data_IF_273904732183
#
_entry.id   IF_273904732183
#
_cell.length_a   1.000
_cell.length_b   1.000
_cell.length_c   1.000
_cell.angle_alpha   90.00
_cell.angle_beta   90.00
_cell.angle_gamma   90.00
#
_symmetry.space_group_name_H-M   'P 1'
#
loop_
_entity.id
_entity.type
_entity.pdbx_description
1 polymer ?
#
# COMPACT_ATOMS: atom_id res chain seq x y z
N UNK A 1 0.40 -8.53 -1.35
CA UNK A 1 0.28 -7.78 -2.35
C UNK A 1 1.42 -8.58 -2.96
N UNK A 2 1.10 -8.68 -4.35
CA UNK A 2 2.01 -9.40 -6.02
C UNK A 2 2.22 -9.47 -6.81
N UNK A 3 2.81 -9.28 -7.89
CA UNK A 3 2.97 -8.68 -9.19
C UNK A 3 4.26 -8.36 -9.95
N UNK A 4 3.92 -8.40 -11.02
CA UNK A 4 5.59 -8.52 -12.12
C UNK A 4 5.97 -7.11 -11.84
N UNK A 5 7.29 -7.59 -11.46
CA UNK A 5 8.37 -6.15 -11.18
C UNK A 5 9.42 -6.31 -11.85
N UNK A 6 9.84 -5.45 -12.45
CA UNK A 6 11.62 -5.40 -13.21
C UNK A 6 12.46 -4.46 -12.63
N UNK A 7 13.88 -5.15 -12.20
CA UNK A 7 14.49 -4.41 -12.48
C UNK A 7 15.48 -3.64 -13.56
N UNK A 8 15.55 -1.84 -12.91
CA UNK A 8 16.15 -1.37 -14.54
C UNK A 8 14.68 -0.38 -15.46
N UNK A 9 13.34 -1.27 -15.24
CA UNK A 9 11.91 -0.58 -15.38
C UNK A 9 12.12 1.10 -14.83
N UNK A 10 11.54 2.10 -14.96
CA UNK A 10 11.32 3.06 -14.53
C UNK A 10 9.71 3.91 -14.08
N UNK A 11 8.83 3.05 -15.00
CA UNK A 11 7.35 2.99 -15.39
C UNK A 11 6.81 1.66 -14.63
N UNK A 12 6.58 1.82 -13.77
CA UNK A 12 5.19 0.75 -12.74
C UNK A 12 4.33 -0.20 -13.95
N UNK A 13 3.66 0.23 -15.00
CA UNK A 13 2.85 -0.27 -15.72
C UNK A 13 4.07 -1.03 -17.27
N UNK A 14 5.13 -0.55 -17.25
CA UNK A 14 6.15 -1.11 -18.28
C UNK A 14 6.73 -2.20 -17.29
N UNK A 15 7.19 -2.41 -16.12
CA UNK A 15 7.81 -2.96 -15.02
C UNK A 15 7.29 -4.03 -14.93
N UNK A 16 5.67 -3.82 -14.77
CA UNK A 16 4.79 -5.61 -14.52
C UNK A 16 4.71 -5.76 -15.85
N UNK A 17 4.65 -5.23 -17.09
CA UNK A 17 4.65 -6.67 -17.81
C UNK A 17 6.24 -7.15 -18.55
N UNK A 18 6.96 -6.30 -18.27
CA UNK A 18 8.71 -6.92 -18.54
C UNK A 18 8.86 -7.47 -17.17
N UNK A 19 8.54 -8.01 -16.25
CA UNK A 19 8.22 -8.84 -14.99
C UNK A 19 7.49 -9.61 -15.21
N UNK A 20 6.04 -9.71 -15.72
CA UNK A 20 5.73 -10.87 -15.77
C UNK A 20 6.05 -11.65 -16.91
N UNK A 21 6.84 -10.90 -18.14
CA UNK A 21 7.29 -11.63 -19.02
C UNK A 21 8.58 -12.32 -18.59
N UNK A 22 9.58 -12.06 -17.94
CA UNK A 22 10.33 -12.61 -17.44
C UNK A 22 10.06 -13.24 -16.16
N UNK A 23 9.14 -13.81 -15.86
CA UNK A 23 8.78 -14.46 -14.52
C UNK A 23 9.00 -14.09 -13.41
N UNK A 24 9.49 -12.64 -13.17
CA UNK A 24 9.93 -12.16 -11.93
C UNK A 24 9.08 -10.92 -11.07
N UNK A 25 8.69 -11.67 -9.95
CA UNK A 25 7.86 -11.11 -9.38
C UNK A 25 8.35 -10.42 -8.04
N UNK A 26 7.17 -9.39 -7.19
CA UNK A 26 7.85 -8.43 -6.24
C UNK A 26 6.35 -9.34 -5.51
N UNK A 27 6.33 -9.71 -4.10
CA UNK A 27 5.43 -9.83 -3.25
C UNK A 27 5.63 -9.01 -1.96
N UNK A 28 4.70 -7.99 -1.21
CA UNK A 28 5.09 -7.52 -0.37
C UNK A 28 3.69 -7.86 0.58
N UNK A 29 3.98 -8.25 2.00
CA UNK A 29 3.57 -8.63 3.09
C UNK A 29 3.72 -7.21 3.76
N UNK A 30 2.11 -6.44 4.13
CA UNK A 30 2.44 -5.67 4.85
C UNK A 30 1.22 -5.36 5.99
N UNK A 31 1.59 -4.98 6.94
CA UNK A 31 0.69 -5.04 8.25
C UNK A 31 0.50 -2.95 8.75
N UNK A 32 -0.98 -3.04 8.69
CA UNK A 32 -0.55 -1.36 9.05
C UNK A 32 -1.33 -1.14 10.48
N UNK A 33 -1.05 -0.37 11.46
CA UNK A 33 -0.87 -0.13 12.60
C UNK A 33 -1.48 1.36 12.76
N UNK A 34 -2.76 1.46 13.12
CA UNK A 34 -3.62 2.89 13.82
C UNK A 34 -3.32 2.98 14.90
N UNK A 35 -2.55 3.87 15.44
CA UNK A 35 -2.53 4.65 17.39
C UNK A 35 -3.17 4.66 17.70
N UNK A 36 -3.98 6.02 17.13
CA UNK A 36 -5.12 6.36 17.46
C UNK A 36 -5.94 7.06 16.49
N UNK A 37 -7.07 5.96 16.38
CA UNK A 37 -7.90 6.12 15.63
C UNK A 37 -9.02 7.57 15.25
N UNK A 38 -8.88 8.33 16.21
CA UNK A 38 -9.86 9.19 16.52
C UNK A 38 -9.08 10.27 16.02
N UNK A 39 -7.30 10.79 15.67
CA UNK A 39 -6.43 11.28 15.13
C UNK A 39 -6.34 10.63 13.88
N UNK A 40 -6.62 9.80 13.74
CA UNK A 40 -6.14 9.53 12.06
C UNK A 40 -7.57 9.24 11.12
N UNK A 41 -8.85 9.47 11.95
CA UNK A 41 -9.78 9.91 11.03
C UNK A 41 -9.88 11.32 11.27
N UNK A 42 -9.48 12.20 11.94
CA UNK A 42 -9.78 13.81 12.04
C UNK A 42 -8.30 14.32 11.12
N UNK A 43 -7.44 13.40 10.59
CA UNK A 43 -6.08 14.00 10.04
C UNK A 43 -6.51 13.70 8.64
N UNK A 44 -6.27 14.73 7.43
CA UNK A 44 -6.57 14.72 6.03
C UNK A 44 -5.59 13.54 5.57
N UNK A 45 -3.94 13.52 5.80
CA UNK A 45 -3.15 12.63 5.20
C UNK A 45 -3.57 11.13 6.12
N UNK A 46 -4.70 10.94 7.08
CA UNK A 46 -4.82 9.66 7.47
C UNK A 46 -3.51 8.77 7.84
N UNK A 47 -2.97 8.98 9.00
CA UNK A 47 -1.53 8.63 8.58
C UNK A 47 -0.91 7.15 9.68
N UNK A 48 -0.64 5.85 8.91
CA UNK A 48 -0.59 4.86 10.07
C UNK A 48 0.88 4.67 9.79
N UNK A 49 1.15 3.23 10.96
CA UNK A 49 2.41 2.78 10.34
C UNK A 49 2.49 1.52 9.48
N UNK A 50 3.47 1.26 9.12
CA UNK A 50 3.75 0.46 7.97
C UNK A 50 4.75 -0.62 8.70
N UNK A 51 4.36 -1.80 8.85
CA UNK A 51 5.41 -3.05 9.28
C UNK A 51 5.44 -3.75 7.68
N UNK A 52 6.10 -4.23 7.19
CA UNK A 52 6.49 -5.11 6.27
C UNK A 52 8.01 -6.19 5.87
N UNK A 53 7.33 -6.70 5.01
CA UNK A 53 8.71 -7.88 4.34
C UNK A 53 8.65 -8.11 3.32
N UNK A 54 9.37 -8.26 2.13
CA UNK A 54 9.11 -8.35 0.61
C UNK A 54 9.91 -9.90 0.29
N UNK A 55 9.53 -10.35 -1.09
CA UNK A 55 9.86 -11.37 -1.61
C UNK A 55 10.30 -10.92 -2.55
N UNK A 56 11.55 -10.78 -3.74
CA UNK A 56 12.02 -10.54 -4.67
C UNK A 56 12.92 -11.21 -5.22
N UNK A 57 12.71 -12.03 -6.03
CA UNK A 57 13.92 -13.23 -6.05
C UNK A 57 15.53 -12.43 -6.49
N UNK A 58 15.40 -11.46 -7.03
CA UNK A 58 16.65 -10.99 -7.18
C UNK A 58 17.96 -10.38 -6.28
N UNK A 59 16.93 -10.21 -4.69
CA UNK A 59 17.12 -9.41 -3.86
C UNK A 59 17.00 -10.74 -2.63
N UNK A 60 15.83 -11.18 -2.81
CA UNK A 60 16.66 -12.68 -1.43
C UNK A 60 14.67 -12.23 -1.23
N UNK A 61 14.05 -13.63 -0.52
CA UNK A 61 12.81 -13.99 0.31
C UNK A 61 12.61 -13.36 2.03
N UNK A 62 11.90 -13.01 2.22
CA UNK A 62 11.76 -12.85 3.59
C UNK A 62 12.42 -11.42 3.88
N UNK A 63 12.69 -10.58 3.08
CA UNK A 63 13.67 -9.61 3.69
C UNK A 63 12.86 -8.76 4.93
N UNK A 64 13.16 -8.30 5.56
CA UNK A 64 12.21 -7.18 6.80
C UNK A 64 12.46 -5.60 6.27
N UNK A 65 11.58 -5.26 6.21
CA UNK A 65 11.77 -3.57 5.51
C UNK A 65 11.72 -2.83 6.98
N UNK A 66 12.07 -1.79 7.06
CA UNK A 66 12.46 -0.61 8.46
C UNK A 66 11.22 -0.06 8.46
N UNK A 67 10.58 0.32 9.73
CA UNK A 67 9.38 1.01 9.95
C UNK A 67 8.62 1.95 8.80
N UNK A 68 8.06 1.40 8.12
CA UNK A 68 7.39 2.62 6.93
C UNK A 68 6.23 3.46 7.15
N UNK A 69 6.12 4.06 6.46
CA UNK A 69 4.89 5.09 6.10
C UNK A 69 3.56 4.46 5.44
N UNK A 70 2.53 4.78 6.04
CA UNK A 70 1.35 4.10 4.91
C UNK A 70 0.27 5.41 5.24
N UNK A 71 -0.55 5.77 4.26
CA UNK A 71 -1.80 6.57 4.43
C UNK A 71 -3.02 6.37 3.76
N UNK A 72 -4.05 6.30 4.14
CA UNK A 72 -4.85 6.09 3.71
C UNK A 72 -6.06 7.14 3.19
N UNK A 73 -6.49 7.28 1.61
CA UNK A 73 -7.15 8.12 0.83
C UNK A 73 -6.65 9.90 1.07
N UNK A 74 -5.24 9.49 1.28
CA UNK A 74 -4.65 10.88 1.17
C UNK A 74 -4.97 11.96 -0.09
N UNK A 75 -4.86 12.57 0.03
CA UNK A 75 -5.07 14.06 -0.43
C UNK A 75 -4.06 14.14 -1.62
N UNK A 76 -4.28 14.26 -3.44
CA UNK A 76 -3.58 14.17 -4.03
C UNK A 76 -3.15 15.79 -4.10
N UNK A 77 -1.94 16.02 -5.06
CA UNK A 77 -1.94 17.40 -5.48
C UNK A 77 -2.83 17.81 -7.01
N UNK A 78 -3.34 16.98 -7.31
CA UNK A 78 -3.77 16.85 -8.38
C UNK A 78 -5.71 16.83 -7.85
N UNK A 79 -6.40 17.80 -8.22
CA UNK A 79 -7.86 17.35 -7.95
C UNK A 79 -8.69 16.16 -8.08
N UNK A 80 -9.44 15.90 -7.30
CA UNK A 80 -10.21 14.68 -7.15
C UNK A 80 -9.28 13.33 -7.08
N UNK A 81 -8.15 13.57 -7.14
CA UNK A 81 -7.45 12.17 -6.42
C UNK A 81 -7.27 11.66 -5.04
N UNK A 82 -7.31 10.48 -4.68
CA UNK A 82 -6.87 10.39 -3.27
C UNK A 82 -5.31 9.00 -3.56
N UNK A 83 -4.64 9.22 -2.70
CA UNK A 83 -3.60 8.29 -2.49
C UNK A 83 -3.61 7.05 -1.32
N UNK A 84 -3.81 5.70 -1.80
CA UNK A 84 -2.95 5.13 -0.53
C UNK A 84 -1.42 5.06 -0.63
N UNK A 85 -0.76 5.67 0.07
CA UNK A 85 0.70 5.46 -0.07
C UNK A 85 1.04 4.25 0.33
N UNK A 86 2.24 3.39 0.37
CA UNK A 86 2.84 2.66 0.90
C UNK A 86 4.44 2.60 0.46
N UNK A 87 5.19 3.45 1.87
CA UNK A 87 6.48 3.31 1.66
C UNK A 87 7.24 2.76 2.95
N UNK A 88 8.11 2.12 2.63
CA UNK A 88 9.39 1.64 3.15
C UNK A 88 11.03 1.37 2.51
N UNK A 89 12.23 1.37 3.37
CA UNK A 89 13.60 1.32 3.27
C UNK A 89 13.44 -0.60 3.64
N UNK A 90 14.62 -0.71 3.02
CA UNK A 90 15.05 -1.95 3.01
C UNK A 90 16.63 -2.29 2.85
N UNK A 91 17.43 -3.30 3.15
CA UNK A 91 18.68 -3.73 3.02
C UNK A 91 18.92 -4.30 2.21
N UNK A 92 19.31 -4.68 0.76
CA UNK A 92 19.95 -6.16 0.07
C UNK A 92 21.19 -5.64 -0.01
N UNK A 93 21.82 -6.97 0.08
CA UNK A 93 23.62 -7.50 -1.07
C UNK A 93 24.33 -5.84 -0.66
N UNK A 94 23.93 -5.89 0.66
CA UNK A 94 25.01 -4.60 1.37
C UNK A 94 24.63 -2.84 0.61
N UNK A 95 23.22 -2.88 0.34
CA UNK A 95 22.78 -1.91 -0.54
C UNK A 95 21.35 -1.38 0.03
N UNK A 96 21.25 0.04 0.82
CA UNK A 96 19.63 0.30 0.78
C UNK A 96 19.10 0.64 -0.27
N UNK A 97 17.62 0.47 0.09
CA UNK A 97 17.15 0.18 -1.32
C UNK A 97 15.46 1.12 -0.43
N UNK A 98 14.62 1.73 -1.13
CA UNK A 98 13.39 2.01 -0.53
C UNK A 98 12.13 2.06 -1.50
N UNK A 99 11.17 1.53 -1.31
CA UNK A 99 10.31 1.06 -1.92
C UNK A 99 9.00 2.68 -1.62
N UNK A 100 8.44 3.03 -2.97
CA UNK A 100 7.38 3.80 -3.16
C UNK A 100 6.42 3.39 -3.61
N UNK A 101 5.39 3.07 -2.77
CA UNK A 101 4.00 2.47 -3.86
C UNK A 101 3.17 3.50 -3.44
N UNK A 102 1.97 3.78 -4.58
CA UNK A 102 0.62 4.39 -4.04
C UNK A 102 -0.28 3.32 -4.92
N UNK A 103 -1.47 4.02 -4.29
CA UNK A 103 -2.97 3.43 -5.19
C UNK A 103 -3.28 4.41 -5.78
N UNK A 104 -3.96 4.65 -6.61
CA UNK A 104 -4.07 5.94 -7.21
C UNK A 104 -5.76 5.52 -7.22
N UNK A 105 -6.19 6.20 -6.79
CA UNK A 105 -8.25 5.84 -6.66
C UNK A 105 -8.68 7.47 -6.71
N UNK A 106 -9.71 7.55 -7.93
CA UNK A 106 -10.07 8.46 -9.05
C UNK A 106 -11.62 8.23 -9.28
N UNK A 107 -12.95 9.30 -9.18
CA UNK A 107 -13.73 8.96 -9.74
C UNK A 107 -14.08 7.96 -10.71
N UNK A 108 -14.97 7.04 -10.56
CA UNK A 108 -15.22 6.18 -11.49
C UNK A 108 -15.93 5.23 -11.12
N UNK A 109 -16.60 4.34 -12.07
CA UNK A 109 -17.33 3.05 -11.76
C UNK A 109 -17.09 2.18 -10.85
N UNK A 110 -17.94 1.03 -10.44
CA UNK A 110 -17.40 0.29 -9.33
C UNK A 110 -16.26 -0.49 -9.55
N UNK A 111 -16.17 -1.10 -10.50
CA UNK A 111 -15.33 -1.57 -11.33
C UNK A 111 -13.95 -1.10 -11.52
N UNK A 112 -13.65 0.12 -11.72
CA UNK A 112 -12.49 0.63 -11.93
C UNK A 112 -12.32 0.73 -10.62
N UNK A 113 -13.18 1.55 -9.93
CA UNK A 113 -12.55 1.89 -8.17
C UNK A 113 -12.07 0.46 -7.73
N UNK A 114 -12.93 -0.68 -7.73
CA UNK A 114 -11.92 -1.72 -7.16
C UNK A 114 -10.46 -2.10 -7.98
N UNK A 115 -10.48 -2.04 -9.41
CA UNK A 115 -8.94 -1.95 -9.39
C UNK A 115 -8.05 -0.95 -9.11
N UNK A 116 -8.58 0.06 -8.91
CA UNK A 116 -7.60 0.92 -8.38
C UNK A 116 -7.16 0.77 -6.78
N UNK A 117 -8.00 0.53 -6.40
CA UNK A 117 -8.26 0.04 -4.74
C UNK A 117 -7.37 -1.22 -4.23
N UNK A 118 -6.95 -2.18 -5.59
CA UNK A 118 -6.38 -3.49 -5.38
C UNK A 118 -5.25 -3.48 -6.13
N UNK A 119 -4.56 -2.40 -6.69
CA UNK A 119 -3.43 -2.22 -7.45
C UNK A 119 -2.48 -1.00 -7.05
N UNK A 120 -1.67 -1.87 -6.24
CA UNK A 120 -0.52 -0.97 -6.14
C UNK A 120 0.83 -0.67 -7.49
N UNK A 121 0.90 0.86 -8.01
CA UNK A 121 2.15 1.04 -8.20
C UNK A 121 3.47 1.23 -7.74
N UNK A 122 3.72 0.56 -8.30
CA UNK A 122 5.42 0.43 -6.60
C UNK A 122 6.61 0.67 -7.67
N UNK A 123 7.22 1.78 -7.18
CA UNK A 123 9.35 2.33 -7.66
C UNK A 123 9.96 1.86 -6.55
N UNK A 124 11.11 1.46 -7.19
CA UNK A 124 12.39 1.02 -5.93
C UNK A 124 13.14 2.26 -6.59
N UNK A 125 13.37 2.77 -5.25
CA UNK A 125 14.41 3.51 -5.12
C UNK A 125 15.53 3.32 -4.54
N UNK A 126 17.02 3.51 -5.32
CA UNK A 126 18.19 3.53 -4.73
C UNK A 126 18.68 4.38 -3.74
N UNK A 127 18.70 4.19 -2.42
CA UNK A 127 18.88 4.96 -1.41
C UNK A 127 17.71 4.78 -0.11
N UNK A 128 17.75 5.87 0.62
CA UNK A 128 16.73 5.82 1.88
C UNK A 128 15.51 6.30 1.79
N UNK A 129 15.00 7.07 0.47
CA UNK A 129 13.75 7.55 0.30
C UNK A 129 13.75 7.68 -1.09
N UNK A 130 12.40 8.22 -1.25
CA UNK A 130 12.03 8.09 -3.00
C UNK A 130 12.75 9.56 -3.83
N UNK A 131 13.60 10.15 -3.06
CA UNK A 131 14.55 10.93 -4.13
C UNK A 131 15.70 10.46 -4.56
N UNK A 132 16.10 9.10 -4.39
CA UNK A 132 17.05 8.00 -4.99
C UNK A 132 16.69 7.69 -6.35
N UNK A 133 18.04 7.64 -7.16
CA UNK A 133 17.59 6.83 -8.77
C UNK A 133 16.50 6.33 -8.49
N UNK A 134 15.49 6.12 -9.81
CA UNK A 134 14.91 4.89 -9.65
C UNK A 134 15.35 3.81 -10.29
N UNK A 135 15.55 2.13 -9.90
CA UNK A 135 16.13 1.38 -9.93
C UNK A 135 15.58 -0.04 -10.56
N UNK A 136 14.16 0.17 -10.21
CA UNK A 136 12.97 -0.73 -10.62
C UNK A 136 11.67 -0.15 -10.42
N UNK A 137 10.48 -0.90 -11.25
CA UNK A 137 9.11 -0.52 -10.92
C UNK A 137 8.50 -1.94 -11.47
N UNK A 138 7.04 -1.51 -10.98
CA UNK A 138 6.26 -2.99 -11.64
C UNK A 138 4.74 -2.44 -10.81
N UNK A 139 3.79 -2.99 -10.80
CA UNK A 139 2.57 -3.06 -9.74
C UNK A 139 2.66 -4.43 -9.36
N UNK A 140 1.78 -4.07 -8.12
CA UNK A 140 1.33 -5.36 -7.48
C UNK A 140 -0.14 -5.25 -7.34
N UNK A 141 -0.54 -6.41 -7.28
CA UNK A 141 -2.05 -6.48 -6.94
C UNK A 141 -2.57 -7.55 -5.79
N UNK A 142 -3.83 -6.91 -5.45
CA UNK A 142 -4.30 -8.02 -3.85
C UNK A 142 -5.54 -8.70 -4.77
N UNK A 143 -5.27 -9.53 -4.53
CA UNK A 143 -5.98 -10.40 -4.96
C UNK A 143 -7.62 -10.63 -4.37
N UNK A 144 -9.00 -11.49 -4.85
CA UNK A 144 -9.94 -10.91 -3.98
C UNK A 144 -10.04 -11.84 -2.88
N UNK A 145 -9.51 -13.17 -2.87
CA UNK A 145 -9.31 -13.54 -1.38
C UNK A 145 -8.80 -13.03 -0.74
N UNK A 146 -7.83 -12.33 -0.95
CA UNK A 146 -6.83 -11.28 0.11
C UNK A 146 -7.40 -10.13 0.67
N UNK A 147 -8.56 -9.47 -0.17
CA UNK A 147 -9.68 -8.52 0.71
C UNK A 147 -10.11 -9.69 1.64
N UNK A 148 -10.72 -10.36 1.37
CA UNK A 148 -11.58 -10.85 2.23
C UNK A 148 -11.00 -11.39 3.36
N UNK A 149 -9.45 -11.77 3.28
CA UNK A 149 -8.73 -12.08 4.56
C UNK A 149 -8.11 -11.32 5.08
N UNK A 150 -7.46 -10.12 4.40
CA UNK A 150 -7.59 -8.76 5.25
C UNK A 150 -8.70 -8.23 6.06
N UNK A 151 -10.19 -8.38 5.45
CA UNK A 151 -11.38 -7.86 6.54
C UNK A 151 -11.27 -8.64 7.38
N UNK A 152 -10.46 -10.06 7.81
CA UNK A 152 -10.75 -10.73 8.85
C UNK A 152 -9.66 -10.39 9.77
N UNK A 153 -8.54 -9.73 9.33
CA UNK A 153 -7.22 -9.46 10.06
C UNK A 153 -7.88 -7.96 10.67
N UNK A 154 -8.56 -7.40 10.25
CA UNK A 154 -8.93 -5.86 10.62
C UNK A 154 -9.24 -6.38 12.54
N UNK A 155 -8.74 -5.92 13.47
CA UNK A 155 -9.28 -5.81 14.66
C UNK A 155 -8.27 -4.57 15.67
N UNK A 156 -9.28 -4.15 17.02
CA UNK A 156 -8.78 -3.31 17.97
C UNK A 156 -7.66 -4.15 18.69
N UNK A 157 -6.52 -3.78 18.97
CA UNK A 157 -5.61 -3.72 19.69
C UNK A 157 -5.99 -3.23 21.29
N UNK A 158 -6.31 -2.23 21.18
CA UNK A 158 -6.30 -1.18 23.12
C UNK A 158 -7.48 -1.68 23.44
N UNK A 159 -8.93 -2.09 23.00
CA UNK A 159 -9.68 -2.18 22.98
C UNK A 159 -10.18 -2.89 24.73
N UNK A 160 -10.97 -2.27 25.87
CA UNK A 160 -11.39 -2.48 27.21
C UNK A 160 -12.50 -3.45 27.28
N UNK A 161 -13.29 -3.12 26.15
CA UNK A 161 -14.38 -3.98 26.45
C UNK A 161 -15.31 -4.09 24.91
N UNK A 162 -15.76 -4.97 24.32
CA UNK A 162 -16.50 -5.27 23.00
C UNK A 162 -17.25 -4.13 22.51
N UNK A 163 -18.08 -3.08 23.43
CA UNK A 163 -18.43 -2.05 22.62
C UNK A 163 -16.95 -1.19 22.46
N UNK A 164 -16.36 -0.65 22.93
CA UNK A 164 -15.51 -0.02 22.09
C UNK A 164 -14.46 -0.80 21.35
N UNK A 165 -14.41 -2.09 20.66
CA UNK A 165 -14.08 -2.93 19.77
C UNK A 165 -15.40 -2.47 18.52
N UNK A 166 -16.76 -2.66 18.52
CA UNK A 166 -17.73 -2.29 17.92
C UNK A 166 -17.51 -0.65 17.40
N UNK A 167 -17.28 0.02 18.08
CA UNK A 167 -17.20 1.80 17.86
C UNK A 167 -15.35 1.81 17.08
N UNK A 168 -15.17 1.72 16.92
CA UNK A 168 -13.50 1.14 16.33
C UNK A 168 -13.45 0.70 15.03
N UNK A 169 -13.62 -0.29 15.50
CA UNK A 169 -14.70 -0.47 13.81
C UNK A 169 -15.65 0.07 12.99
N UNK A 170 -16.25 0.21 13.69
CA UNK A 170 -17.58 1.37 12.83
C UNK A 170 -16.86 2.84 12.40
N UNK A 171 -16.24 3.42 13.35
CA UNK A 171 -15.53 4.77 12.82
C UNK A 171 -14.42 4.18 11.78
N UNK A 172 -13.21 3.30 11.73
CA UNK A 172 -13.05 3.24 10.16
C UNK A 172 -13.62 2.79 9.18
N UNK A 173 -14.40 1.91 9.31
CA UNK A 173 -15.46 1.51 8.17
C UNK A 173 -16.16 2.70 7.69
N UNK A 174 -16.53 3.46 8.73
CA UNK A 174 -17.47 4.57 7.91
C UNK A 174 -16.46 5.93 7.30
N UNK A 175 -15.08 5.95 7.39
CA UNK A 175 -13.95 6.46 7.11
C UNK A 175 -13.61 5.68 5.51
N UNK A 176 -13.36 5.16 5.93
CA UNK A 176 -13.01 3.64 4.57
C UNK A 176 -14.39 3.70 3.56
N UNK A 177 -15.64 3.65 3.98
CA UNK A 177 -16.38 3.37 2.83
C UNK A 177 -17.10 5.25 2.37
N UNK A 178 -16.89 5.98 3.78
CA UNK A 178 -17.22 7.62 3.20
C UNK A 178 -16.15 7.99 1.74
N UNK A 179 -15.00 7.67 2.48
CA UNK A 179 -14.14 7.85 1.01
C UNK A 179 -14.32 7.58 -0.06
N UNK A 180 -14.44 6.13 -0.38
CA UNK A 180 -15.11 5.61 -1.38
C UNK A 180 -16.64 5.99 -1.98
N UNK A 181 -17.24 6.12 -0.91
CA UNK A 181 -18.86 6.74 -1.26
C UNK A 181 -18.45 7.89 -2.08
N UNK A 182 -17.56 9.10 -1.86
CA UNK A 182 -17.41 10.23 -2.20
C UNK A 182 -16.08 10.34 -3.51
N UNK A 183 -15.88 9.10 -3.57
CA UNK A 183 -15.28 8.70 -5.07
C UNK A 183 -16.47 8.32 -6.38
N UNK A 184 -17.73 7.85 -5.55
CA UNK A 184 -18.66 7.14 -6.81
C UNK A 184 -19.36 8.50 -7.31
N UNK A 185 -19.75 9.63 -6.32
CA UNK A 185 -20.59 10.57 -6.74
C UNK A 185 -19.67 12.04 -7.14
#
# INVERSE_FOLDING_TARGET
MTGGFAVGAADPVAGEKQGNAQNSQLALHCQVTVDDLQRFVDDPQHPGRLASTLDFPPYGAGIPCEPGIFNLFRAASTSGERWMVYECGFTAKGQRYYIAGKKIVKHGHAAEVLQQITTLYTLLHQGSDASGAICGAGALHLGAKSIVDMAKTLHVTNAQNHLQVLQGLGMYLKLFLGELWQTYI
#
